data_IF_185438422826
#
_entry.id   IF_185438422826
#
_cell.length_a   1.000
_cell.length_b   1.000
_cell.length_c   1.000
_cell.angle_alpha   90.00
_cell.angle_beta   90.00
_cell.angle_gamma   90.00
#
_symmetry.space_group_name_H-M   'P 1'
#
loop_
_entity.id
_entity.type
_entity.pdbx_description
1 polymer ?
#
# COMPACT_ATOMS: atom_id res chain seq x y z
N UNK A 1 -34.55 -17.40 -4.37
CA UNK A 1 -33.90 -17.33 -3.07
C UNK A 1 -32.53 -17.13 -2.79
N UNK A 2 -32.12 -15.77 -2.16
CA UNK A 2 -31.08 -15.38 -1.47
C UNK A 2 -30.56 -16.38 -0.83
N UNK A 3 -29.70 -17.28 -0.68
CA UNK A 3 -28.53 -17.75 0.20
C UNK A 3 -28.27 -16.01 1.00
N UNK A 4 -28.26 -16.33 2.12
CA UNK A 4 -27.65 -15.20 3.29
C UNK A 4 -26.64 -16.05 3.87
N UNK A 5 -25.06 -15.42 3.34
CA UNK A 5 -23.81 -16.02 4.00
C UNK A 5 -24.33 -16.82 5.54
N UNK A 6 -23.68 -17.48 6.08
CA UNK A 6 -23.89 -17.88 7.17
C UNK A 6 -23.11 -17.05 8.41
N UNK A 7 -23.25 -16.95 9.38
CA UNK A 7 -22.52 -15.92 10.58
C UNK A 7 -21.26 -16.72 10.37
N UNK A 8 -20.60 -17.54 10.38
CA UNK A 8 -19.59 -18.17 10.19
C UNK A 8 -18.20 -17.26 8.98
N UNK A 9 -19.32 -17.33 7.76
CA UNK A 9 -18.62 -16.57 6.94
C UNK A 9 -18.34 -14.96 7.30
N UNK A 10 -19.36 -14.74 7.81
CA UNK A 10 -19.15 -13.16 8.13
C UNK A 10 -18.43 -13.01 9.35
N UNK A 11 -18.13 -14.21 10.48
CA UNK A 11 -16.84 -13.73 10.88
C UNK A 11 -15.28 -14.11 10.62
N UNK A 12 -15.64 -14.88 9.24
CA UNK A 12 -14.24 -14.79 8.72
C UNK A 12 -14.01 -13.77 7.76
N UNK A 13 -14.34 -13.20 7.21
CA UNK A 13 -14.29 -11.88 6.97
C UNK A 13 -14.28 -10.94 7.53
N UNK A 14 -14.49 -10.95 9.01
CA UNK A 14 -13.86 -9.65 9.80
C UNK A 14 -12.71 -9.93 10.61
N UNK A 15 -12.11 -11.23 10.17
CA UNK A 15 -10.96 -11.85 10.66
C UNK A 15 -9.49 -11.22 9.94
N UNK A 16 -10.12 -10.88 8.81
CA UNK A 16 -9.22 -10.29 7.70
C UNK A 16 -8.95 -9.28 7.74
N UNK A 17 -10.53 -8.36 7.53
CA UNK A 17 -10.32 -7.25 7.87
C UNK A 17 -9.13 -6.13 8.86
N UNK A 18 -9.08 -7.23 10.14
CA UNK A 18 -8.62 -6.55 11.09
C UNK A 18 -6.96 -6.32 11.02
N UNK A 19 -6.12 -6.87 9.82
CA UNK A 19 -4.75 -6.72 9.30
C UNK A 19 -4.42 -5.05 8.92
N UNK A 20 -5.52 -4.97 8.33
CA UNK A 20 -5.27 -3.50 7.86
C UNK A 20 -6.29 -2.02 8.55
N UNK A 21 -5.80 -2.03 9.73
CA UNK A 21 -6.78 -1.06 10.67
C UNK A 21 -6.04 0.69 10.35
N UNK A 22 -6.70 1.51 10.91
CA UNK A 22 -6.43 2.60 10.91
C UNK A 22 -5.07 3.35 11.74
N UNK A 23 -5.31 2.15 13.16
CA UNK A 23 -3.99 2.71 13.71
C UNK A 23 -2.65 1.99 12.96
N UNK A 24 -2.60 1.16 12.02
CA UNK A 24 -1.52 0.42 11.31
C UNK A 24 -1.23 1.72 10.20
N UNK A 25 -2.15 1.91 9.47
CA UNK A 25 -1.88 3.70 9.30
C UNK A 25 -0.96 4.49 9.69
N UNK A 26 -1.44 4.54 10.39
CA UNK A 26 -1.10 6.10 11.05
C UNK A 26 0.28 5.83 11.93
N UNK A 27 0.93 4.25 12.24
CA UNK A 27 2.22 3.77 12.33
C UNK A 27 3.08 3.96 10.99
N UNK A 28 2.69 3.95 9.83
CA UNK A 28 3.21 4.19 8.66
C UNK A 28 3.12 5.27 8.27
N UNK A 29 2.32 6.17 8.51
CA UNK A 29 2.09 7.85 8.07
C UNK A 29 3.30 8.32 8.74
N UNK A 30 3.50 8.06 10.28
CA UNK A 30 4.18 8.86 11.65
C UNK A 30 6.02 8.10 10.69
N UNK A 31 6.22 6.50 10.64
CA UNK A 31 7.37 6.46 9.97
C UNK A 31 7.66 7.15 8.59
N UNK A 32 6.91 7.35 8.12
CA UNK A 32 7.06 8.44 6.72
C UNK A 32 7.66 9.41 7.06
N UNK A 33 7.13 10.40 7.75
CA UNK A 33 7.66 11.81 8.02
C UNK A 33 8.31 11.39 9.27
N UNK A 34 8.62 10.35 9.80
CA UNK A 34 10.35 10.11 10.55
C UNK A 34 11.61 9.97 9.07
N UNK A 35 11.40 9.50 8.02
CA UNK A 35 12.13 9.12 7.02
C UNK A 35 12.41 10.16 5.91
N UNK A 36 11.91 11.01 6.36
CA UNK A 36 11.33 12.52 5.13
C UNK A 36 12.09 13.53 6.26
N UNK A 37 12.24 13.74 7.70
CA UNK A 37 12.47 14.66 8.12
C UNK A 37 13.78 15.63 8.08
N UNK A 38 14.66 14.68 7.29
CA UNK A 38 16.05 15.13 6.90
C UNK A 38 15.98 15.98 5.75
N UNK A 39 14.65 15.50 4.77
CA UNK A 39 15.18 16.32 3.49
C UNK A 39 14.08 17.90 3.75
N UNK A 40 13.28 17.99 4.90
CA UNK A 40 12.68 19.07 5.13
C UNK A 40 11.86 19.46 3.91
N UNK A 41 11.07 18.64 3.00
CA UNK A 41 10.52 18.62 2.11
C UNK A 41 8.94 18.30 2.27
N UNK A 42 7.99 18.95 2.28
CA UNK A 42 6.36 18.18 2.66
C UNK A 42 6.53 17.03 1.75
N UNK A 43 5.84 16.39 2.18
CA UNK A 43 5.26 15.11 1.80
C UNK A 43 3.82 15.03 1.14
N UNK A 44 4.01 14.59 0.02
CA UNK A 44 2.83 14.32 -0.96
C UNK A 44 2.27 13.05 -0.78
N UNK A 45 1.56 12.07 -0.27
CA UNK A 45 0.74 10.81 -0.62
C UNK A 45 -0.24 10.57 -1.32
N UNK A 46 0.39 9.80 -2.27
CA UNK A 46 -1.02 9.06 -3.03
C UNK A 46 -1.43 8.10 -2.64
N UNK A 47 -2.75 7.90 -2.23
CA UNK A 47 -3.24 6.82 -1.99
C UNK A 47 -4.68 6.27 -2.43
N UNK A 48 -5.03 4.98 -2.62
CA UNK A 48 -6.16 4.54 -3.04
C UNK A 48 -7.57 5.11 -2.03
N UNK A 49 -8.23 4.67 -2.38
CA UNK A 49 -9.84 5.31 -1.81
C UNK A 49 -10.40 4.45 -0.77
N UNK A 50 -9.55 3.24 0.14
CA UNK A 50 -9.31 2.40 0.91
C UNK A 50 -10.18 3.28 2.23
N UNK A 51 -11.18 2.53 2.92
CA UNK A 51 -11.73 3.38 4.27
C UNK A 51 -10.78 3.75 5.21
N UNK A 52 -9.97 2.65 5.55
CA UNK A 52 -8.82 3.63 6.64
C UNK A 52 -7.78 4.40 6.33
N UNK A 53 -8.00 5.06 5.24
CA UNK A 53 -7.15 5.59 4.82
C UNK A 53 -8.10 7.10 4.77
N UNK A 54 -9.48 7.29 4.98
CA UNK A 54 -10.19 8.20 5.14
C UNK A 54 -11.22 8.20 6.90
N UNK A 55 -10.34 7.35 7.26
CA UNK A 55 -11.11 7.06 9.09
C UNK A 55 -10.69 8.43 9.69
N UNK A 56 -12.02 9.07 10.66
CA UNK A 56 -11.66 10.11 11.36
C UNK A 56 -10.60 10.36 11.99
N UNK A 57 -9.78 9.38 12.61
CA UNK A 57 -8.37 9.56 13.25
C UNK A 57 -7.11 9.75 12.50
N UNK A 58 -7.10 9.38 11.18
CA UNK A 58 -6.67 9.49 10.39
C UNK A 58 -6.56 11.00 9.20
N UNK A 59 -7.94 11.44 9.53
CA UNK A 59 -8.20 12.95 9.40
C UNK A 59 -7.39 13.93 10.24
N UNK A 60 -8.01 13.51 11.24
CA UNK A 60 -7.25 14.38 12.34
C UNK A 60 -5.50 14.41 12.70
N UNK A 61 -5.16 13.31 12.41
CA UNK A 61 -3.80 13.16 12.22
C UNK A 61 -3.06 13.80 11.19
N UNK A 62 -3.32 14.21 9.79
CA UNK A 62 -3.24 14.68 8.97
C UNK A 62 -3.21 16.17 9.04
N UNK A 63 -4.49 16.88 9.62
CA UNK A 63 -4.61 18.23 10.08
C UNK A 63 -3.51 18.43 11.06
N UNK A 64 -3.37 17.92 11.64
CA UNK A 64 -1.98 18.30 12.78
C UNK A 64 -0.84 17.90 12.31
N UNK A 65 -0.60 17.62 11.50
CA UNK A 65 0.37 17.14 10.28
C UNK A 65 0.81 17.83 8.70
N UNK A 66 -0.78 18.88 8.64
CA UNK A 66 -0.77 19.39 7.68
C UNK A 66 0.64 20.25 6.88
N UNK A 67 1.07 21.24 7.72
CA UNK A 67 2.62 21.42 6.90
C UNK A 67 3.42 20.25 6.21
N UNK A 68 3.89 19.29 6.92
CA UNK A 68 4.69 18.48 6.69
C UNK A 68 4.18 17.13 5.52
N UNK A 69 2.80 17.02 5.79
CA UNK A 69 2.42 15.53 4.75
C UNK A 69 0.93 16.65 3.99
N UNK A 70 0.82 16.05 3.21
CA UNK A 70 -1.01 15.99 2.36
C UNK A 70 -0.99 14.61 1.23
N UNK A 71 -2.24 14.38 2.06
CA UNK A 71 -2.56 13.13 1.21
C UNK A 71 -3.20 13.43 0.12
N UNK A 72 -3.53 12.31 -1.18
CA UNK A 72 -4.18 12.68 -2.56
C UNK A 72 -5.17 11.36 -2.58
N UNK A 73 -6.15 11.04 -3.56
CA UNK A 73 -7.28 9.52 -3.35
C UNK A 73 -7.11 10.06 -4.66
N UNK A 74 -6.60 8.59 -5.10
CA UNK A 74 -6.66 8.34 -6.45
C UNK A 74 -8.15 8.21 -6.86
N UNK A 75 -9.05 8.32 -8.34
CA UNK A 75 -10.51 7.78 -8.17
C UNK A 75 -10.73 6.43 -7.78
N UNK A 76 -12.22 6.62 -7.88
CA UNK A 76 -12.35 5.12 -7.03
C UNK A 76 -12.26 4.22 -8.80
N UNK A 77 -12.21 2.50 -8.44
CA UNK A 77 -11.88 2.06 -9.37
C UNK A 77 -11.02 2.03 -10.62
N UNK A 78 -9.69 3.30 -10.31
CA UNK A 78 -8.53 2.68 -10.97
C UNK A 78 -7.56 2.72 -10.72
N UNK A 79 -7.20 0.91 -10.52
CA UNK A 79 -5.81 0.56 -10.23
C UNK A 79 -4.99 0.60 -11.18
N UNK A 80 -4.98 1.33 -12.61
CA UNK A 80 -4.19 1.18 -13.56
C UNK A 80 -3.36 2.86 -13.07
N UNK A 81 -3.87 3.10 -12.34
CA UNK A 81 -3.82 4.94 -11.65
C UNK A 81 -2.43 4.75 -10.57
N UNK A 82 -2.84 3.24 -9.87
CA UNK A 82 -1.84 2.91 -8.49
C UNK A 82 -0.69 2.30 -8.78
N UNK A 83 0.64 3.17 -9.32
CA UNK A 83 2.28 2.53 -9.34
C UNK A 83 2.11 1.27 -8.29
N UNK A 84 1.40 0.91 -7.33
CA UNK A 84 1.81 0.62 -6.41
C UNK A 84 1.17 -0.87 -6.80
N UNK A 85 0.30 -1.04 -8.26
CA UNK A 85 -0.23 -2.32 -8.64
C UNK A 85 0.67 -2.98 -9.26
N UNK A 86 1.96 -2.20 -9.97
CA UNK A 86 2.89 -2.30 -10.52
C UNK A 86 3.89 -3.54 -10.17
N UNK A 87 3.81 -2.93 -8.66
CA UNK A 87 5.07 -3.37 -7.63
C UNK A 87 4.24 -4.98 -7.28
N UNK A 88 2.95 -4.52 -6.96
CA UNK A 88 2.27 -5.93 -6.83
C UNK A 88 2.13 -7.39 -7.63
N UNK A 89 2.16 -6.56 -8.85
CA UNK A 89 2.41 -7.52 -10.11
C UNK A 89 3.83 -8.23 -10.75
N UNK A 90 4.46 -7.25 -9.98
CA UNK A 90 5.90 -7.70 -10.44
C UNK A 90 6.33 -8.62 -9.14
N UNK A 91 5.57 -8.27 -8.00
CA UNK A 91 5.86 -9.14 -6.79
C UNK A 91 5.16 -10.82 -6.70
N UNK A 92 4.04 -10.46 -7.54
CA UNK A 92 3.39 -12.22 -7.43
C UNK A 92 4.32 -12.82 -8.51
N UNK A 93 4.45 -12.08 -9.98
CA UNK A 93 5.15 -12.85 -11.17
C UNK A 93 6.37 -13.50 -10.71
N UNK A 94 7.29 -12.60 -9.69
CA UNK A 94 8.62 -12.74 -9.53
C UNK A 94 9.39 -13.45 -8.36
N UNK A 95 8.49 -13.33 -7.15
CA UNK A 95 8.61 -13.41 -5.86
C UNK A 95 7.40 -14.94 -5.80
N UNK A 96 6.56 -14.94 -6.10
CA UNK A 96 5.68 -15.61 -5.98
C UNK A 96 5.71 -16.84 -7.00
N UNK A 97 5.79 -16.34 -8.43
CA UNK A 97 5.46 -17.37 -9.51
C UNK A 97 6.16 -18.10 -9.63
N UNK A 98 7.66 -18.16 -9.37
CA UNK A 98 8.70 -18.71 -9.79
C UNK A 98 8.67 -20.34 -9.09
N UNK A 99 8.08 -20.38 -8.13
CA UNK A 99 8.77 -21.13 -6.84
C UNK A 99 7.76 -20.83 -5.79
N UNK A 100 6.79 -22.37 -6.01
CA UNK A 100 5.41 -22.30 -5.26
C UNK A 100 5.75 -22.61 -3.62
N UNK A 101 5.62 -21.24 -2.44
CA UNK A 101 5.90 -21.45 -1.42
C UNK A 101 5.34 -22.76 -0.48
N UNK A 102 6.00 -23.25 0.12
CA UNK A 102 4.97 -24.58 0.77
C UNK A 102 4.17 -23.87 1.91
N UNK A 103 4.23 -23.11 2.10
CA UNK A 103 3.74 -22.18 3.54
C UNK A 103 3.78 -20.51 3.84
N UNK A 104 2.88 -19.99 4.59
CA UNK A 104 2.74 -18.68 4.46
C UNK A 104 3.88 -18.13 5.08
N UNK A 105 4.92 -18.40 5.77
CA UNK A 105 5.87 -18.09 6.53
C UNK A 105 7.07 -18.48 5.50
N UNK A 106 7.52 -18.55 4.28
CA UNK A 106 8.18 -18.99 3.16
C UNK A 106 7.63 -18.24 2.30
N UNK A 107 6.20 -18.04 2.41
CA UNK A 107 5.66 -16.95 1.36
C UNK A 107 6.28 -15.25 1.61
N UNK A 108 6.02 -15.27 3.01
CA UNK A 108 6.31 -13.90 3.09
C UNK A 108 7.97 -13.43 3.45
N UNK A 109 8.57 -14.75 3.46
CA UNK A 109 10.48 -14.64 3.35
C UNK A 109 10.79 -13.86 1.88
N UNK A 110 10.34 -14.65 0.71
CA UNK A 110 9.67 -14.50 -0.51
C UNK A 110 9.80 -13.62 -0.65
N UNK A 111 8.34 -12.93 -0.50
CA UNK A 111 8.35 -11.47 -0.71
C UNK A 111 9.04 -10.17 0.09
N UNK A 112 9.04 -10.27 1.13
CA UNK A 112 10.28 -9.64 1.33
C UNK A 112 11.65 -9.54 1.18
N UNK A 113 12.47 -10.69 1.21
CA UNK A 113 13.74 -10.59 0.54
C UNK A 113 13.29 -10.03 -1.48
N UNK A 114 12.44 -10.32 -2.32
CA UNK A 114 11.92 -9.42 -3.16
C UNK A 114 12.43 -7.93 -3.23
N UNK A 115 11.27 -7.45 -2.29
CA UNK A 115 11.05 -6.51 -1.72
C UNK A 115 12.52 -5.41 -1.30
N UNK A 116 13.33 -6.02 -0.66
CA UNK A 116 14.61 -5.85 -0.29
C UNK A 116 15.55 -5.25 -1.61
N UNK A 117 15.79 -6.28 -2.91
CA UNK A 117 16.17 -6.68 -3.80
C UNK A 117 15.84 -5.41 -4.90
N UNK A 118 14.25 -4.98 -4.92
CA UNK A 118 13.89 -4.53 -5.50
C UNK A 118 14.46 -2.75 -4.81
N UNK A 119 14.20 -2.34 -4.32
CA UNK A 119 14.04 -1.62 -3.17
C UNK A 119 15.90 -1.13 -3.45
N UNK A 120 16.69 -2.27 -3.29
CA UNK A 120 18.33 -1.40 -3.70
C UNK A 120 18.50 -0.92 -5.00
N UNK A 121 17.38 -1.44 -6.07
CA UNK A 121 17.90 -1.35 -7.66
C UNK A 121 16.73 -0.36 -7.95
N UNK A 122 17.47 1.19 -7.72
CA UNK A 122 16.27 2.64 -8.17
C UNK A 122 16.36 2.53 -9.46
N UNK A 123 16.83 2.19 -10.50
CA UNK A 123 16.12 2.30 -11.57
C UNK A 123 15.56 1.37 -12.01
N UNK A 124 14.91 0.43 -11.42
CA UNK A 124 13.86 -0.61 -11.73
C UNK A 124 12.74 -0.45 -10.80
N UNK A 125 12.65 0.41 -9.63
CA UNK A 125 11.39 0.97 -9.19
C UNK A 125 11.14 2.33 -9.93
N UNK A 126 12.29 3.38 -10.62
CA UNK A 126 11.85 3.92 -11.65
C UNK A 126 10.91 3.92 -12.53
N UNK A 127 11.09 2.57 -13.44
CA UNK A 127 10.81 1.82 -14.34
C UNK A 127 9.22 1.66 -14.63
N UNK A 128 8.72 1.33 -13.39
CA UNK A 128 7.13 1.28 -12.92
C UNK A 128 6.37 2.41 -13.07
N UNK A 129 6.96 3.79 -13.05
CA UNK A 129 6.96 5.27 -13.59
C UNK A 129 6.69 5.33 -14.45
N UNK A 130 7.20 5.06 -15.36
CA UNK A 130 7.69 5.06 -17.03
C UNK A 130 6.29 4.67 -17.87
N UNK A 131 5.27 3.17 -16.92
CA UNK A 131 3.96 3.36 -17.27
C UNK A 131 3.46 4.72 -17.65
N UNK A 132 2.69 4.38 -18.98
CA UNK A 132 1.63 5.60 -19.74
C UNK A 132 0.92 6.10 -18.29
N UNK A 133 0.28 5.04 -17.40
CA UNK A 133 -1.10 5.63 -16.19
C UNK A 133 -0.49 6.01 -14.88
N UNK A 134 0.79 6.06 -15.01
CA UNK A 134 1.11 6.32 -13.69
C UNK A 134 2.47 7.32 -13.73
N UNK A 135 2.98 8.00 -14.88
CA UNK A 135 3.69 8.97 -15.00
C UNK A 135 3.46 10.23 -14.45
N UNK A 136 2.47 10.33 -14.27
CA UNK A 136 1.86 11.69 -13.27
C UNK A 136 2.57 11.26 -12.34
N UNK A 137 3.17 10.78 -11.13
CA UNK A 137 3.49 10.53 -9.93
C UNK A 137 4.89 10.67 -10.25
N UNK A 138 5.51 11.02 -11.16
CA UNK A 138 7.33 10.41 -11.39
C UNK A 138 8.11 11.87 -11.48
N UNK A 139 6.76 12.87 -11.25
CA UNK A 139 7.19 14.28 -11.12
C UNK A 139 7.28 15.11 -9.42
#
# INVERSE_FOLDING_TARGET
MCHKPGRAAIRKQRAIDHHFTARVFLNFLGRLLRLTRKTKRKVFLIADGHPVHKARSVRRWLDEHAAQIRIFFLPSYSPELNPDELLNQDVKTNALGRVRPVNVHEMMDNVRSYLRITQARPKLVKNYFRERHVQYAAH
#
